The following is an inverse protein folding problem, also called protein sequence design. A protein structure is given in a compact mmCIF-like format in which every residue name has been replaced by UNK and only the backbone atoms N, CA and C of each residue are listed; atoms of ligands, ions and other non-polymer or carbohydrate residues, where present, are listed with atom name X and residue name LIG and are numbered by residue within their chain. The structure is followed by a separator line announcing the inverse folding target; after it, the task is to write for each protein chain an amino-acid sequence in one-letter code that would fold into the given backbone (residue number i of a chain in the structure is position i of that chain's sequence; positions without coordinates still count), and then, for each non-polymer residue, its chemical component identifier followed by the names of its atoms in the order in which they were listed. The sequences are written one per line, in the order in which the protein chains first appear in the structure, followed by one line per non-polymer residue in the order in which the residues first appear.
data_IF_654192018671
#
_entry.id   IF_654192018671
#
_cell.length_a   1.000
_cell.length_b   1.000
_cell.length_c   1.000
_cell.angle_alpha   90.00
_cell.angle_beta   90.00
_cell.angle_gamma   90.00
#
_symmetry.space_group_name_H-M   'P 1'
#
loop_
_entity.id
_entity.type
_entity.pdbx_description
1 polymer ?
#
# COMPACT_ATOMS: atom_id res chain seq x y z
N UNK A 1 -20.06 16.85 1.77
CA UNK A 1 -19.04 17.40 2.71
C UNK A 1 -17.86 18.00 1.92
N UNK A 2 -18.64 19.34 1.12
CA UNK A 2 -18.25 20.35 0.45
C UNK A 2 -16.79 20.93 0.14
N UNK A 3 -15.94 20.90 -0.44
CA UNK A 3 -15.13 21.69 -0.45
C UNK A 3 -14.41 22.51 0.48
N UNK A 4 -14.40 23.40 1.01
CA UNK A 4 -14.43 24.28 2.68
C UNK A 4 -14.09 23.32 3.64
N UNK A 5 -14.80 22.25 3.88
CA UNK A 5 -14.12 21.45 5.10
C UNK A 5 -12.40 21.14 4.91
N UNK A 6 -12.53 20.63 3.55
CA UNK A 6 -11.03 19.83 3.04
C UNK A 6 -9.85 21.31 3.43
N UNK A 7 -10.33 21.98 2.78
CA UNK A 7 -9.21 23.36 2.70
C UNK A 7 -9.07 23.74 4.15
N UNK A 8 -9.95 23.75 5.11
CA UNK A 8 -9.41 23.90 6.86
C UNK A 8 -8.66 23.08 7.37
N UNK A 9 -8.60 21.93 6.93
CA UNK A 9 -8.04 20.42 7.38
C UNK A 9 -7.15 20.33 7.22
N UNK A 10 -6.41 20.04 5.39
CA UNK A 10 -5.46 19.93 5.06
C UNK A 10 -4.76 20.82 4.76
N UNK A 11 -3.56 20.90 4.84
CA UNK A 11 -2.89 22.67 5.00
C UNK A 11 -1.44 21.82 4.14
N UNK A 12 -1.47 20.63 3.45
CA UNK A 12 -0.40 20.07 2.50
C UNK A 12 -1.48 20.29 1.11
N UNK A 13 -0.95 21.24 0.55
CA UNK A 13 -1.57 21.33 -1.35
C UNK A 13 -1.79 20.60 -2.29
N UNK A 14 -0.36 19.32 -1.57
CA UNK A 14 -0.49 18.08 -2.61
C UNK A 14 -1.68 17.21 -2.09
N UNK A 15 -1.71 17.06 -0.84
CA UNK A 15 -2.48 16.25 -0.46
C UNK A 15 -4.03 16.82 -0.68
N UNK A 16 -4.04 17.55 -0.33
CA UNK A 16 -5.60 18.52 -0.99
C UNK A 16 -6.01 17.94 -2.12
N UNK A 17 -4.85 18.02 -3.06
CA UNK A 17 -4.88 18.11 -4.64
C UNK A 17 -5.96 16.67 -4.84
N UNK A 18 -4.67 15.57 -4.01
CA UNK A 18 -4.92 14.25 -3.97
C UNK A 18 -7.01 13.77 -3.45
N UNK A 19 -6.84 14.86 -2.07
CA UNK A 19 -8.36 14.54 -1.83
C UNK A 19 -9.44 14.87 -2.66
N UNK A 20 -9.24 16.21 -3.45
CA UNK A 20 -9.98 16.66 -4.34
C UNK A 20 -10.28 15.86 -5.90
N UNK A 21 -9.09 15.25 -5.84
CA UNK A 21 -9.67 14.03 -7.23
C UNK A 21 -9.76 13.13 -6.75
N UNK A 22 -9.59 12.43 -5.76
CA UNK A 22 -10.45 11.22 -5.15
C UNK A 22 -11.90 11.26 -5.27
N UNK A 23 -12.31 12.18 -4.85
CA UNK A 23 -13.72 12.69 -4.57
C UNK A 23 -14.11 13.22 -5.41
N UNK A 24 -13.55 13.31 -7.29
CA UNK A 24 -14.43 13.13 -8.45
C UNK A 24 -14.40 11.87 -9.36
N UNK A 25 -13.64 10.82 -8.54
CA UNK A 25 -13.74 9.70 -9.20
C UNK A 25 -14.76 8.80 -8.04
N UNK A 26 -14.67 8.42 -7.07
CA UNK A 26 -15.49 8.12 -6.09
C UNK A 26 -16.72 8.82 -6.04
N UNK A 27 -17.48 9.55 -7.34
CA UNK A 27 -18.51 9.85 -7.34
C UNK A 27 -19.62 8.51 -7.65
N UNK A 28 -19.95 8.15 -6.80
CA UNK A 28 -21.38 7.38 -6.62
C UNK A 28 -22.58 7.98 -7.40
N UNK A 29 -22.79 8.26 -8.22
CA UNK A 29 -24.13 8.58 -9.34
C UNK A 29 -25.19 8.03 -8.77
N UNK A 30 -25.89 8.55 -7.50
CA UNK A 30 -27.15 8.23 -7.26
C UNK A 30 -27.71 6.89 -6.27
N UNK A 31 -27.62 6.92 -5.31
CA UNK A 31 -28.96 6.80 -4.50
C UNK A 31 -28.73 7.39 -2.94
N UNK A 32 -29.57 8.35 -2.61
CA UNK A 32 -29.91 9.63 -1.90
C UNK A 32 -31.14 8.16 -0.99
N UNK A 33 -30.29 7.56 -0.10
CA UNK A 33 -30.92 6.83 1.34
C UNK A 33 -30.12 6.80 2.30
N UNK A 34 -29.64 7.10 3.34
CA UNK A 34 -29.35 6.89 4.66
C UNK A 34 -27.96 6.43 4.95
N UNK A 35 -27.30 6.60 6.12
CA UNK A 35 -25.74 7.09 6.45
C UNK A 35 -24.76 5.88 5.88
N UNK A 36 -25.04 4.84 5.61
CA UNK A 36 -24.20 3.56 4.55
C UNK A 36 -23.54 3.98 3.98
N UNK A 37 -24.06 4.94 3.04
CA UNK A 37 -22.91 5.29 1.68
C UNK A 37 -21.70 5.97 2.46
N UNK A 38 -22.15 7.11 3.56
CA UNK A 38 -20.81 7.88 3.78
C UNK A 38 -20.02 7.09 4.15
N UNK A 39 -20.04 6.61 5.25
CA UNK A 39 -19.25 5.08 5.76
C UNK A 39 -18.12 4.35 4.30
N UNK A 40 -18.61 4.19 3.55
CA UNK A 40 -18.03 3.76 1.77
C UNK A 40 -17.60 4.54 0.76
N UNK A 41 -18.34 5.69 1.18
CA UNK A 41 -17.53 7.15 0.50
C UNK A 41 -16.39 7.33 1.11
N UNK A 42 -16.04 7.39 2.46
CA UNK A 42 -15.11 7.93 2.87
C UNK A 42 -13.84 6.76 3.01
N UNK A 43 -14.41 5.31 2.90
CA UNK A 43 -13.48 4.32 2.85
C UNK A 43 -13.23 4.41 1.28
N UNK A 44 -13.50 4.75 0.16
CA UNK A 44 -13.56 4.73 -1.04
C UNK A 44 -11.79 6.36 -1.11
N UNK A 45 -12.45 7.39 -0.17
CA UNK A 45 -11.49 8.07 -0.69
C UNK A 45 -10.14 8.04 -0.15
N UNK A 46 -10.26 6.71 1.56
CA UNK A 46 -9.09 6.78 1.88
C UNK A 46 -8.32 6.12 1.13
N UNK A 47 -8.78 4.46 0.59
CA UNK A 47 -8.36 3.74 -0.32
C UNK A 47 -7.82 4.54 -1.38
N UNK A 48 -8.54 5.69 -2.07
CA UNK A 48 -8.06 6.25 -3.49
C UNK A 48 -6.63 6.98 -3.28
N UNK A 49 -6.73 7.75 -2.24
CA UNK A 49 -5.74 8.90 -1.61
C UNK A 49 -4.06 8.19 -1.15
N UNK A 50 -4.84 6.79 -0.64
CA UNK A 50 -3.85 5.86 -0.02
C UNK A 50 -3.01 5.03 -1.33
N UNK A 51 -3.48 4.59 -2.55
CA UNK A 51 -3.41 3.84 -3.44
C UNK A 51 -2.19 5.14 -4.52
N UNK A 52 -2.89 5.98 -4.61
CA UNK A 52 -2.29 7.27 -5.22
C UNK A 52 -0.63 7.61 -4.48
N UNK A 53 -0.66 7.63 -3.35
CA UNK A 53 0.37 7.96 -2.51
C UNK A 53 1.54 6.15 -2.29
N UNK A 54 0.56 5.38 -2.60
CA UNK A 54 1.39 4.09 -2.39
C UNK A 54 2.31 4.31 -4.27
N UNK A 55 1.45 4.56 -4.96
CA UNK A 55 2.33 4.47 -6.76
C UNK A 55 3.85 5.83 -6.47
N UNK A 56 3.43 7.05 -5.76
CA UNK A 56 4.27 7.92 -5.75
C UNK A 56 5.55 7.26 -5.06
N UNK A 57 5.33 6.85 -3.63
CA UNK A 57 6.55 6.12 -3.41
C UNK A 57 7.25 5.12 -3.84
N UNK A 58 6.19 4.21 -4.83
CA UNK A 58 6.83 3.03 -5.71
C UNK A 58 7.55 3.79 -6.92
N UNK A 59 7.43 4.68 -7.20
CA UNK A 59 7.37 5.87 -8.39
C UNK A 59 8.90 6.48 -7.87
N UNK A 60 9.37 6.59 -6.69
CA UNK A 60 10.39 7.26 -6.07
C UNK A 60 11.32 6.24 -5.41
N UNK A 61 11.18 4.85 -4.96
CA UNK A 61 11.65 3.89 -4.24
C UNK A 61 12.26 3.16 -6.11
N UNK A 62 11.45 3.48 -6.89
CA UNK A 62 12.16 2.79 -8.55
C UNK A 62 13.52 3.51 -8.78
N UNK A 63 13.07 4.82 -9.07
CA UNK A 63 14.29 5.79 -9.14
C UNK A 63 15.53 5.67 -8.22
N UNK A 64 15.14 6.01 -7.38
CA UNK A 64 16.05 5.46 -6.15
C UNK A 64 17.02 4.59 -6.25
N UNK A 65 16.20 3.26 -6.81
CA UNK A 65 17.35 2.19 -6.87
C UNK A 65 17.45 1.54 -8.53
N UNK A 66 17.43 2.66 -9.32
CA UNK A 66 17.74 2.47 -11.01
C UNK A 66 16.80 0.92 -11.20
N UNK A 67 15.52 0.76 -10.89
CA UNK A 67 14.29 0.39 -11.42
C UNK A 67 13.45 0.70 -12.38
N UNK A 68 13.75 0.47 -13.71
CA UNK A 68 12.51 1.01 -14.66
C UNK A 68 11.31 0.05 -14.91
N UNK A 69 11.25 -0.78 -13.97
CA UNK A 69 9.46 -1.66 -14.30
C UNK A 69 8.73 -1.24 -13.01
N UNK A 70 7.25 -1.54 -12.55
CA UNK A 70 6.70 -2.02 -12.22
C UNK A 70 6.35 -2.73 -10.67
N UNK A 71 6.67 -2.23 -9.48
CA UNK A 71 6.84 -3.08 -8.67
C UNK A 71 5.35 -3.43 -7.99
N UNK A 72 4.19 -3.31 -8.58
CA UNK A 72 2.83 -3.85 -8.35
C UNK A 72 2.76 -4.60 -9.20
N UNK A 73 3.76 -4.96 -10.42
CA UNK A 73 3.41 -6.30 -11.61
C UNK A 73 4.86 -7.28 -11.17
N UNK A 74 5.66 -6.96 -10.11
CA UNK A 74 6.55 -8.13 -9.88
C UNK A 74 6.09 -9.14 -9.49
N UNK A 75 6.46 -10.70 -10.45
CA UNK A 75 5.94 -12.04 -9.80
C UNK A 75 6.99 -12.37 -8.78
N UNK A 76 7.05 -12.20 -7.25
CA UNK A 76 7.96 -12.81 -6.51
C UNK A 76 8.16 -14.10 -6.17
N UNK A 77 7.73 -15.02 -6.79
CA UNK A 77 7.99 -16.31 -7.12
C UNK A 77 8.60 -16.61 -8.54
N UNK A 78 9.29 -15.66 -9.19
CA UNK A 78 9.93 -15.72 -10.36
C UNK A 78 11.81 -15.65 -9.71
N UNK A 79 12.76 -16.49 -9.99
CA UNK A 79 13.74 -16.59 -9.64
C UNK A 79 14.68 -15.57 -10.25
N UNK A 80 13.34 -14.27 -11.32
CA UNK A 80 15.02 -13.59 -12.32
C UNK A 80 14.24 -12.28 -11.34
N UNK A 81 13.77 -12.01 -10.19
CA UNK A 81 13.28 -10.42 -10.08
C UNK A 81 14.86 -9.73 -9.68
N UNK A 82 15.07 -8.82 -10.31
CA UNK A 82 16.18 -8.08 -10.12
C UNK A 82 16.81 -7.83 -8.75
N UNK A 83 17.74 -7.39 -8.56
CA UNK A 83 18.13 -6.76 -7.09
C UNK A 83 17.83 -5.17 -7.01
N UNK A 84 17.41 -4.37 -8.15
CA UNK A 84 17.31 -3.32 -8.12
C UNK A 84 15.39 -3.02 -8.04
N UNK A 85 15.07 -4.18 -8.44
CA UNK A 85 13.43 -4.67 -7.79
C UNK A 85 13.48 -4.95 -6.74
N UNK A 86 14.48 -6.06 -6.32
CA UNK A 86 13.77 -6.11 -4.68
C UNK A 86 14.02 -4.62 -3.86
N UNK A 87 15.44 -4.11 -4.39
CA UNK A 87 15.64 -2.83 -2.98
C UNK A 87 14.36 -1.64 -3.38
N UNK A 88 13.48 -1.51 -4.53
CA UNK A 88 12.90 -0.51 -4.66
C UNK A 88 11.80 -1.21 -3.93
N UNK A 89 11.26 -2.09 -3.93
CA UNK A 89 10.35 -2.90 -2.88
C UNK A 89 10.72 -2.49 -1.62
N UNK A 90 11.67 -2.84 -1.43
CA UNK A 90 11.79 -2.57 0.40
C UNK A 90 12.22 -0.98 0.96
N UNK A 91 12.27 -0.20 -0.19
CA UNK A 91 12.47 1.07 -0.18
C UNK A 91 10.87 1.89 0.12
N UNK A 92 9.77 0.97 -0.43
CA UNK A 92 8.66 1.19 -0.22
C UNK A 92 8.44 0.68 1.13
N UNK A 93 8.35 -0.40 1.49
CA UNK A 93 8.37 -1.01 3.01
C UNK A 93 9.35 -0.02 4.24
N UNK A 94 10.40 0.33 3.68
CA UNK A 94 10.79 1.76 4.40
C UNK A 94 9.77 2.71 4.81
N UNK A 95 9.64 3.30 3.49
CA UNK A 95 9.00 4.51 3.80
C UNK A 95 7.53 4.31 3.99
N UNK A 96 6.88 3.24 4.31
CA UNK A 96 5.68 3.11 4.90
C UNK A 96 5.82 2.57 5.97
N UNK A 97 7.04 2.59 6.94
CA UNK A 97 7.08 1.57 8.06
C UNK A 97 6.84 0.61 8.51
N UNK A 98 6.82 -0.63 7.60
CA UNK A 98 6.73 -2.02 7.27
C UNK A 98 8.11 -1.98 7.90
N UNK A 99 8.88 -1.75 7.02
CA UNK A 99 10.45 -2.54 7.24
C UNK A 99 11.02 -1.47 8.12
N UNK A 100 11.21 -2.30 9.31
CA UNK A 100 12.16 -1.13 10.27
C UNK A 100 13.38 -1.07 10.01
N UNK A 101 14.29 -0.22 10.64
CA UNK A 101 15.41 0.12 10.70
C UNK A 101 16.57 -1.05 10.92
N UNK A 102 16.24 -1.82 11.48
CA UNK A 102 16.41 -3.02 11.80
C UNK A 102 16.82 -4.39 11.17
N UNK A 103 15.90 -4.02 9.66
CA UNK A 103 15.35 -4.96 8.83
C UNK A 103 14.66 -5.86 9.11
N UNK A 104 13.94 -5.75 10.55
CA UNK A 104 12.74 -6.54 10.69
C UNK A 104 11.53 -6.10 10.20
N UNK A 105 10.37 -7.07 9.76
CA UNK A 105 8.55 -6.42 9.08
C UNK A 105 8.04 -6.10 10.54
N UNK A 106 7.65 -5.29 10.86
CA UNK A 106 6.24 -4.75 11.03
C UNK A 106 5.09 -5.33 10.47
N UNK A 107 4.64 -6.52 11.42
CA UNK A 107 3.82 -6.95 11.18
C UNK A 107 2.30 -6.29 11.09
N UNK A 108 2.22 -5.39 12.33
CA UNK A 108 0.90 -4.79 13.10
C UNK A 108 0.91 -3.59 11.71
N UNK A 109 1.90 -2.84 11.33
CA UNK A 109 1.69 -2.14 9.97
C UNK A 109 1.48 -2.40 8.60
N UNK A 110 2.11 -3.52 8.60
CA UNK A 110 1.68 -4.64 7.38
C UNK A 110 0.36 -4.27 7.08
N UNK A 111 -0.67 -5.13 8.33
CA UNK A 111 -1.62 -5.40 8.28
C UNK A 111 -3.38 -3.96 8.45
N UNK A 112 -2.37 -3.12 8.95
CA UNK A 112 -3.10 -2.13 8.63
C UNK A 112 -2.95 -1.43 7.18
N UNK A 113 -1.78 -2.06 6.63
CA UNK A 113 -1.69 -1.34 4.70
C UNK A 113 -2.84 -1.95 4.40
N UNK A 114 -2.58 -3.63 4.50
CA UNK A 114 -3.64 -4.37 3.68
C UNK A 114 -4.79 -4.32 4.11
N UNK A 115 -5.31 -3.64 5.40
CA UNK A 115 -6.80 -3.51 5.54
C UNK A 115 -7.54 -2.00 5.04
N UNK A 116 -6.18 -1.29 4.50
CA UNK A 116 -6.49 -0.03 3.75
C UNK A 116 -6.66 -0.75 2.14
N UNK A 117 -5.50 -1.08 1.99
CA UNK A 117 -5.45 -0.94 0.11
C UNK A 117 -6.83 -2.28 -0.19
N UNK A 118 -6.81 -3.08 0.07
CA UNK A 118 -7.36 -4.66 -0.44
C UNK A 118 -8.70 -4.37 0.11
N UNK A 119 -9.82 -4.19 -0.86
CA UNK A 119 -11.55 -4.31 -0.56
C UNK A 119 -12.12 -5.34 -0.68
N UNK A 120 -11.59 -6.54 -0.84
CA UNK A 120 -11.93 -8.12 -1.14
C UNK A 120 -11.49 -8.29 0.73
N UNK A 121 -12.85 -8.60 1.18
CA UNK A 121 -12.89 -9.41 2.83
C UNK A 121 -12.06 -11.04 2.69
N UNK A 122 -12.85 -11.57 1.52
CA UNK A 122 -12.24 -12.77 1.58
C UNK A 122 -10.60 -13.03 1.44
N UNK A 123 -10.01 -12.25 0.53
CA UNK A 123 -8.41 -11.71 -0.19
C UNK A 123 -7.73 -11.07 1.35
N UNK A 124 -8.47 -10.58 1.66
CA UNK A 124 -8.18 -9.31 3.08
C UNK A 124 -7.39 -10.25 3.99
N UNK A 125 -8.60 -11.15 4.85
CA UNK A 125 -8.38 -12.46 5.09
C UNK A 125 -7.10 -13.16 5.11
N UNK A 126 -7.13 -13.71 3.66
CA UNK A 126 -5.58 -14.44 3.18
C UNK A 126 -4.60 -13.71 3.29
N UNK A 127 -5.03 -12.59 3.17
CA UNK A 127 -3.56 -11.33 3.55
C UNK A 127 -3.16 -11.89 5.01
N UNK A 128 -4.14 -11.31 6.13
CA UNK A 128 -3.87 -11.26 7.12
C UNK A 128 -3.32 -12.41 7.75
N UNK A 129 -4.02 -13.60 7.39
CA UNK A 129 -3.45 -14.88 7.79
C UNK A 129 -1.87 -15.41 7.30
N UNK A 130 -1.77 -14.59 5.99
CA UNK A 130 -0.25 -15.22 5.76
C UNK A 130 1.19 -14.31 6.24
N UNK A 131 -0.08 -12.72 6.43
CA UNK A 131 1.17 -11.95 7.56
C UNK A 131 1.37 -12.84 8.73
N UNK A 132 0.78 -13.27 9.67
CA UNK A 132 0.99 -14.37 10.83
C UNK A 132 1.99 -15.32 10.50
N UNK A 133 1.18 -16.08 9.16
CA UNK A 133 2.09 -17.43 9.19
C UNK A 133 3.72 -17.54 8.27
N UNK A 134 4.11 -15.68 7.91
CA UNK A 134 5.64 -15.57 7.18
C UNK A 134 6.31 -14.76 8.16
N UNK A 135 7.13 -15.52 8.91
CA UNK A 135 7.56 -15.55 10.03
C UNK A 135 9.36 -15.11 9.57
N UNK A 136 10.02 -14.38 8.71
CA UNK A 136 11.11 -13.87 8.45
C UNK A 136 12.27 -13.25 8.90
N UNK A 137 13.15 -14.08 9.07
CA UNK A 137 14.39 -13.02 10.06
C UNK A 137 15.09 -12.02 9.02
N UNK A 138 15.58 -11.47 10.15
CA UNK A 138 15.83 -10.19 9.21
C UNK A 138 17.59 -10.17 8.65
N UNK A 139 18.38 -9.86 7.31
CA UNK A 139 19.14 -10.59 6.64
C UNK A 139 19.67 -9.37 6.83
N UNK A 140 20.86 -9.52 6.50
CA UNK A 140 22.09 -8.50 6.44
C UNK A 140 21.90 -7.49 5.15
N UNK A 141 20.70 -7.67 4.35
CA UNK A 141 20.41 -7.26 2.62
C UNK A 141 18.81 -7.18 3.06
N UNK A 142 18.79 -5.59 3.60
CA UNK A 142 16.89 -5.41 3.63
C UNK A 142 15.89 -5.83 2.36
N UNK A 143 16.56 -5.66 1.21
CA UNK A 143 16.14 -5.69 -0.23
C UNK A 143 15.71 -7.52 -0.17
N UNK A 144 16.46 -8.20 0.12
CA UNK A 144 16.09 -9.71 0.46
C UNK A 144 15.29 -10.19 1.36
N UNK A 145 15.00 -9.66 3.05
CA UNK A 145 14.57 -9.72 3.51
C UNK A 145 13.01 -9.43 3.24
N UNK A 146 12.97 -8.47 2.45
CA UNK A 146 11.41 -7.67 1.95
C UNK A 146 10.78 -8.81 0.89
N UNK A 147 12.19 -8.78 0.27
CA UNK A 147 11.60 -10.03 -1.18
C UNK A 147 11.59 -11.49 -0.98
N UNK A 148 12.03 -11.86 0.31
CA UNK A 148 11.30 -13.20 0.75
C UNK A 148 10.31 -13.35 1.37
N UNK A 149 10.01 -12.36 2.29
CA UNK A 149 8.86 -12.00 3.02
C UNK A 149 7.62 -11.90 2.06
N UNK A 150 7.85 -11.22 0.79
CA UNK A 150 6.46 -11.10 -0.25
C UNK A 150 5.98 -12.32 -0.83
N UNK A 151 7.22 -13.16 -0.91
CA UNK A 151 7.17 -14.54 -1.67
C UNK A 151 6.53 -15.37 -0.75
N UNK A 152 7.14 -15.50 0.46
CA UNK A 152 5.89 -16.01 1.62
C UNK A 152 4.49 -15.83 1.55
N UNK A 153 3.96 -14.34 1.15
CA UNK A 153 2.58 -13.70 1.20
C UNK A 153 2.04 -14.63 -0.09
N UNK A 154 2.58 -14.25 -1.17
CA UNK A 154 2.20 -14.80 -2.57
C UNK A 154 1.98 -16.36 -2.44
N UNK A 155 3.03 -17.02 -1.64
CA UNK A 155 2.63 -18.50 -1.57
C UNK A 155 1.42 -18.73 -0.47
N UNK A 156 1.22 -18.15 0.39
CA UNK A 156 0.36 -18.11 1.36
C UNK A 156 -1.57 -17.65 1.05
N UNK A 157 -0.99 -16.64 -0.07
CA UNK A 157 -2.50 -16.12 -0.27
C UNK A 157 -3.24 -16.31 -1.42
N UNK A 158 -2.61 -17.40 -2.36
CA UNK A 158 -2.77 -18.28 -3.60
C UNK A 158 -4.01 -19.48 -3.48
#
# INVERSE_FOLDING_TARGET
MEKKVIDELIKDDGLKKKYMKAVEECDMTAKADKCETTYEYLKCLDVKVLSETFKEVASVCNKENGFTGDIEELNFNSPDVSREAKCAVACSFEKKGVLKSDGTIDKEVEKKVIDELIKDDGLKKKYMKAIEECDISAKADKCETTYEYLKCLDVKVR
#
